data_IF_719894963317
#
_entry.id   IF_719894963317
#
_cell.length_a   1.000
_cell.length_b   1.000
_cell.length_c   1.000
_cell.angle_alpha   90.00
_cell.angle_beta   90.00
_cell.angle_gamma   90.00
#
_symmetry.space_group_name_H-M   'P 1'
#
loop_
_entity.id
_entity.type
_entity.pdbx_description
1 polymer ?
#
# COMPACT_ATOMS: atom_id res chain seq x y z
N UNK A 1 11.37 0.01 2.27
CA UNK A 1 12.55 0.14 1.78
C UNK A 1 12.32 1.61 0.81
N UNK A 2 12.80 2.28 0.84
CA UNK A 2 12.68 3.47 -0.19
C UNK A 2 13.06 3.58 -1.76
N UNK A 3 12.34 3.42 -3.18
CA UNK A 3 12.70 3.52 -4.47
C UNK A 3 12.81 4.74 -4.94
N UNK A 4 14.10 5.23 -4.95
CA UNK A 4 14.39 6.65 -6.10
C UNK A 4 14.26 6.10 -7.25
N UNK A 5 12.87 6.93 -7.69
CA UNK A 5 12.55 7.05 -9.58
C UNK A 5 12.74 8.40 -9.57
N UNK A 6 13.92 9.17 -10.01
CA UNK A 6 13.88 10.49 -10.20
C UNK A 6 13.43 11.46 -11.36
N UNK A 7 13.05 10.59 -12.55
CA UNK A 7 12.44 10.73 -13.67
C UNK A 7 11.41 11.83 -13.05
N UNK A 8 11.11 13.43 -12.76
CA UNK A 8 10.58 14.32 -13.27
C UNK A 8 9.84 14.65 -11.70
N UNK A 9 10.84 14.62 -10.64
CA UNK A 9 10.05 15.07 -9.33
C UNK A 9 10.16 16.25 -8.49
N UNK A 10 9.78 16.52 -8.12
CA UNK A 10 9.34 18.12 -6.94
C UNK A 10 9.88 17.25 -5.99
N UNK A 11 10.40 18.42 -4.87
CA UNK A 11 10.83 17.84 -3.42
C UNK A 11 10.14 17.61 -2.13
N UNK A 12 8.73 17.51 -2.50
CA UNK A 12 7.23 17.09 -1.74
C UNK A 12 7.15 15.37 -1.49
N UNK A 13 7.49 14.71 -2.56
CA UNK A 13 7.30 13.55 -3.14
C UNK A 13 8.29 12.50 -2.54
N UNK A 14 9.23 13.01 -1.27
CA UNK A 14 10.36 11.82 -1.18
C UNK A 14 10.53 11.60 0.46
N UNK A 15 8.71 11.32 0.86
CA UNK A 15 8.57 11.24 2.43
C UNK A 15 8.48 9.61 2.53
N UNK A 16 9.10 9.16 3.58
CA UNK A 16 8.67 7.76 4.07
C UNK A 16 8.41 8.38 5.59
N UNK A 17 7.86 7.61 6.39
CA UNK A 17 7.33 7.70 7.64
C UNK A 17 7.80 6.97 8.98
N UNK A 18 9.24 7.03 8.76
CA UNK A 18 10.17 6.38 10.30
C UNK A 18 10.73 8.09 10.68
N UNK A 19 10.72 8.27 12.10
CA UNK A 19 10.95 9.15 12.62
C UNK A 19 13.13 9.85 12.41
N UNK A 20 13.19 8.19 12.53
CA UNK A 20 14.71 8.22 12.04
C UNK A 20 15.47 8.54 10.89
N UNK A 21 14.42 7.57 9.94
CA UNK A 21 14.99 8.12 8.63
C UNK A 21 14.61 9.32 7.68
N UNK A 22 13.04 9.97 8.83
CA UNK A 22 13.41 11.66 8.81
C UNK A 22 14.44 12.38 8.38
N UNK A 23 14.81 12.13 9.97
CA UNK A 23 16.03 13.10 10.33
C UNK A 23 17.32 12.60 9.33
N UNK A 24 17.52 11.41 8.84
CA UNK A 24 18.18 10.91 7.72
C UNK A 24 18.13 11.81 6.40
N UNK A 25 16.89 11.50 6.21
CA UNK A 25 16.44 12.11 4.76
C UNK A 25 16.84 13.91 4.73
N UNK A 26 16.62 14.63 5.52
CA UNK A 26 16.83 15.84 6.13
C UNK A 26 18.19 16.81 5.84
N UNK A 27 18.91 15.62 5.94
CA UNK A 27 20.34 15.99 6.18
C UNK A 27 21.11 15.21 4.74
N UNK A 28 20.37 14.41 4.01
CA UNK A 28 21.11 13.95 2.77
C UNK A 28 20.68 15.01 1.74
N UNK A 29 21.79 15.83 0.80
CA UNK A 29 21.67 16.37 -0.50
C UNK A 29 22.61 15.89 -1.84
N UNK A 30 21.25 15.52 -2.90
CA UNK A 30 21.07 14.90 -4.04
C UNK A 30 21.68 16.07 -5.24
N UNK A 31 22.60 15.65 -5.78
CA UNK A 31 23.39 17.14 -6.83
C UNK A 31 23.12 15.76 -8.36
N UNK A 32 22.85 16.35 -9.13
CA UNK A 32 22.74 15.76 -10.54
C UNK A 32 24.14 16.67 -11.45
N UNK A 33 25.01 15.97 -12.17
CA UNK A 33 26.27 17.02 -12.78
C UNK A 33 26.24 16.11 -13.90
N UNK A 34 25.87 16.72 -15.47
CA UNK A 34 26.24 15.97 -16.55
C UNK A 34 25.68 14.35 -16.53
N UNK A 35 26.83 13.49 -15.86
CA UNK A 35 27.09 12.39 -16.43
C UNK A 35 27.51 11.62 -15.08
N UNK A 36 27.17 12.64 -13.87
CA UNK A 36 27.74 11.91 -12.24
C UNK A 36 26.24 12.09 -11.13
N UNK A 37 26.59 11.90 -10.11
CA UNK A 37 24.71 11.81 -9.35
C UNK A 37 25.72 12.00 -8.09
N UNK A 38 25.87 12.79 -7.26
CA UNK A 38 26.65 12.84 -6.29
C UNK A 38 25.44 13.04 -4.88
N UNK A 39 25.60 12.40 -4.14
CA UNK A 39 25.35 12.01 -2.62
C UNK A 39 26.19 13.05 -1.51
N UNK A 40 25.52 14.23 -0.83
CA UNK A 40 26.24 14.56 0.16
C UNK A 40 25.47 14.73 1.55
N UNK A 41 26.20 14.94 2.24
CA UNK A 41 25.45 14.86 3.62
C UNK A 41 26.06 15.98 4.59
N UNK A 42 24.69 16.55 4.94
CA UNK A 42 25.24 18.07 5.93
C UNK A 42 25.04 17.46 6.97
N UNK A 43 26.27 17.53 7.99
CA UNK A 43 26.66 17.47 9.50
C UNK A 43 26.89 18.80 9.81
N UNK A 44 26.20 19.02 11.21
CA UNK A 44 26.45 20.29 12.19
C UNK A 44 27.45 19.39 13.17
N UNK A 45 28.61 20.70 13.60
CA UNK A 45 29.38 20.28 14.57
C UNK A 45 29.72 22.03 14.76
N UNK A 46 29.78 21.97 16.24
CA UNK A 46 29.90 23.09 16.92
C UNK A 46 29.43 24.45 16.73
N UNK A 47 27.37 24.18 16.20
CA UNK A 47 26.72 25.06 15.17
C UNK A 47 26.91 25.67 13.94
N UNK A 48 28.00 25.06 13.33
CA UNK A 48 28.81 24.93 11.75
C UNK A 48 27.97 24.01 11.16
N UNK A 49 27.17 24.21 9.78
CA UNK A 49 26.85 23.40 8.90
C UNK A 49 27.99 22.78 7.71
N UNK A 50 28.63 21.90 7.99
CA UNK A 50 29.58 21.30 6.62
C UNK A 50 29.09 20.27 5.61
N UNK A 51 29.57 20.11 4.45
CA UNK A 51 28.81 19.39 3.61
C UNK A 51 30.18 18.47 3.65
N UNK A 52 29.27 17.46 3.44
CA UNK A 52 30.52 15.74 3.51
C UNK A 52 29.72 15.25 2.37
N UNK A 53 30.44 15.08 1.61
CA UNK A 53 30.29 14.55 -0.07
C UNK A 53 30.37 12.44 0.58
N UNK A 54 29.71 12.10 0.37
CA UNK A 54 29.11 10.57 0.58
C UNK A 54 29.70 9.69 -0.27
N UNK A 55 28.88 9.87 -1.79
CA UNK A 55 29.29 9.21 -3.17
C UNK A 55 28.85 9.59 -4.14
N UNK A 56 30.15 9.24 -5.14
CA UNK A 56 29.63 10.04 -6.30
C UNK A 56 29.22 8.46 -7.32
N UNK A 57 28.07 8.86 -7.79
CA UNK A 57 27.60 7.06 -9.04
C UNK A 57 27.75 8.18 -10.09
N UNK A 58 28.34 7.52 -11.14
CA UNK A 58 28.35 7.86 -13.04
C UNK A 58 27.11 7.43 -13.50
N UNK A 59 26.49 8.19 -14.31
CA UNK A 59 25.33 7.89 -15.17
C UNK A 59 25.66 7.49 -16.62
N UNK A 60 25.42 6.48 -17.24
CA UNK A 60 25.82 6.37 -18.60
C UNK A 60 24.53 6.57 -19.24
N UNK A 61 24.23 6.62 -20.93
CA UNK A 61 23.38 6.43 -21.61
C UNK A 61 23.02 5.18 -22.46
N UNK A 62 22.09 4.36 -22.36
CA UNK A 62 21.79 3.38 -22.96
C UNK A 62 21.11 3.63 -24.40
N UNK A 63 21.10 3.74 -25.55
CA UNK A 63 20.57 3.89 -26.63
C UNK A 63 19.44 2.62 -26.70
N UNK A 64 18.37 3.08 -27.25
CA UNK A 64 16.76 2.59 -26.67
C UNK A 64 15.94 2.40 -28.29
N UNK A 65 15.32 1.92 -28.86
CA UNK A 65 14.23 1.97 -29.79
C UNK A 65 13.72 3.50 -30.07
N UNK A 66 13.63 3.74 -28.93
CA UNK A 66 13.06 4.96 -28.64
C UNK A 66 13.54 6.42 -28.04
N UNK A 67 15.13 6.06 -28.49
CA UNK A 67 15.85 7.36 -27.48
C UNK A 67 16.99 6.81 -26.80
N UNK A 68 17.37 7.76 -25.83
CA UNK A 68 18.41 7.35 -24.84
C UNK A 68 17.75 7.06 -23.79
N UNK A 69 17.88 6.11 -22.36
CA UNK A 69 17.99 6.04 -21.66
C UNK A 69 18.91 6.52 -20.75
N UNK A 70 18.65 6.71 -19.55
CA UNK A 70 19.80 7.34 -18.32
C UNK A 70 19.89 5.74 -17.40
N UNK A 71 20.92 5.70 -16.80
CA UNK A 71 21.47 4.25 -16.09
C UNK A 71 22.54 4.63 -15.04
N UNK A 72 22.08 4.29 -14.02
CA UNK A 72 23.22 4.38 -13.00
C UNK A 72 24.07 3.61 -13.12
N UNK A 73 25.55 3.69 -12.93
CA UNK A 73 26.77 2.48 -12.24
C UNK A 73 26.29 1.93 -11.14
N UNK A 74 26.64 0.76 -11.14
CA UNK A 74 26.73 0.74 -9.44
C UNK A 74 28.19 0.78 -9.39
N UNK A 75 28.58 1.61 -8.04
CA UNK A 75 29.70 1.51 -7.48
C UNK A 75 30.50 0.65 -7.24
N UNK A 76 30.00 -0.40 -6.60
CA UNK A 76 30.47 -1.73 -5.67
C UNK A 76 30.87 -2.44 -7.39
N UNK A 77 29.44 -3.02 -8.24
CA UNK A 77 29.81 -4.28 -9.66
C UNK A 77 30.01 -3.31 -10.90
N UNK A 78 29.88 -2.31 -11.17
CA UNK A 78 30.09 -1.55 -11.88
C UNK A 78 28.73 -1.99 -13.16
N UNK A 79 27.34 -2.66 -12.62
CA UNK A 79 26.32 -3.03 -13.45
C UNK A 79 25.54 -1.35 -14.03
N UNK A 80 25.14 -1.45 -15.16
CA UNK A 80 24.19 -0.42 -15.49
C UNK A 80 22.70 -1.03 -14.84
N UNK A 81 22.19 0.18 -13.97
CA UNK A 81 21.00 -0.26 -13.34
C UNK A 81 20.06 1.09 -13.18
N UNK A 82 18.66 0.89 -13.74
CA UNK A 82 17.89 2.35 -13.35
C UNK A 82 17.64 2.29 -12.06
N UNK A 83 17.68 1.59 -11.14
CA UNK A 83 17.69 1.93 -9.56
C UNK A 83 18.90 1.41 -8.57
N UNK A 84 19.43 2.25 -8.18
CA UNK A 84 20.32 2.28 -6.87
C UNK A 84 19.34 1.65 -5.81
N UNK A 85 20.11 1.28 -4.39
CA UNK A 85 19.67 1.39 -2.71
C UNK A 85 20.22 1.48 -1.69
N UNK A 86 19.85 2.09 -1.14
CA UNK A 86 20.80 2.52 0.08
C UNK A 86 21.15 1.25 0.78
N UNK A 87 22.71 0.97 1.55
CA UNK A 87 23.22 -0.33 1.78
C UNK A 87 23.68 0.18 3.23
N UNK A 88 22.45 -0.37 4.30
CA UNK A 88 22.60 -0.01 6.02
C UNK A 88 22.51 1.67 6.41
N UNK A 89 23.18 1.49 7.35
CA UNK A 89 23.66 2.77 7.97
C UNK A 89 24.23 3.76 7.62
N UNK A 90 25.69 3.34 6.25
CA UNK A 90 26.41 4.10 5.94
C UNK A 90 26.27 4.70 4.91
N UNK A 91 24.66 4.84 4.64
CA UNK A 91 24.35 6.13 3.72
C UNK A 91 25.17 5.80 1.99
N UNK A 92 25.60 4.60 1.94
CA UNK A 92 25.73 4.49 0.14
C UNK A 92 24.92 3.90 -0.29
N UNK A 93 24.63 4.09 -1.84
CA UNK A 93 23.85 3.38 -2.50
C UNK A 93 24.79 2.37 -3.18
N UNK A 94 23.94 1.17 -3.76
CA UNK A 94 24.20 0.05 -4.57
C UNK A 94 23.50 -0.37 -5.11
N UNK A 95 23.86 -1.97 -6.66
CA UNK A 95 22.49 -2.02 -6.82
C UNK A 95 21.94 -3.38 -6.15
N UNK A 96 21.11 -3.87 -6.68
CA UNK A 96 20.11 -5.16 -5.76
C UNK A 96 21.44 -6.31 -5.61
N UNK A 97 21.85 -6.66 -6.73
CA UNK A 97 23.13 -7.84 -7.01
C UNK A 97 23.96 -7.84 -5.46
N UNK A 98 24.63 -6.41 -5.20
CA UNK A 98 25.86 -6.24 -4.57
C UNK A 98 25.45 -5.84 -2.89
N UNK A 99 24.07 -5.54 -3.02
CA UNK A 99 22.95 -5.34 -1.43
C UNK A 99 23.15 -6.73 -0.57
N UNK A 100 23.14 -7.76 -1.28
CA UNK A 100 23.43 -9.25 -0.71
C UNK A 100 22.44 -9.37 -0.06
N UNK A 101 21.36 -8.90 0.26
CA UNK A 101 19.79 -8.89 1.12
C UNK A 101 18.40 -9.09 0.28
N UNK A 102 18.16 -9.95 0.10
CA UNK A 102 16.60 -9.88 -0.90
C UNK A 102 16.08 -8.92 -0.71
N UNK A 103 16.00 -7.59 -1.63
CA UNK A 103 15.35 -6.47 -1.77
C UNK A 103 14.19 -6.27 -1.94
N UNK A 104 13.35 -8.17 -2.34
CA UNK A 104 12.29 -8.23 -1.99
C UNK A 104 12.16 -8.72 -0.75
N UNK A 105 13.03 -8.98 0.50
CA UNK A 105 12.23 -9.08 1.57
C UNK A 105 12.12 -7.89 2.30
N UNK A 106 12.82 -6.70 1.93
CA UNK A 106 12.53 -5.59 2.98
C UNK A 106 11.83 -4.87 1.88
N UNK A 107 10.73 -5.13 1.06
CA UNK A 107 9.65 -4.52 -0.03
C UNK A 107 8.96 -3.68 1.31
N UNK A 108 8.83 -2.92 1.60
CA UNK A 108 7.98 -1.82 1.73
C UNK A 108 6.96 -0.97 0.83
N UNK A 109 6.73 -2.22 -0.02
CA UNK A 109 5.25 -1.93 -1.33
C UNK A 109 4.03 -1.54 -0.45
N UNK A 110 2.97 -0.81 -1.35
CA UNK A 110 2.14 -0.71 -1.05
C UNK A 110 1.20 -1.99 -0.60
N UNK A 111 1.74 -2.82 -1.21
CA UNK A 111 1.22 -4.64 -1.19
C UNK A 111 2.16 -5.25 -0.37
N UNK A 112 3.15 -4.72 0.34
CA UNK A 112 3.49 -5.70 1.64
C UNK A 112 2.49 -6.15 2.50
N UNK A 113 2.41 -7.16 2.90
CA UNK A 113 1.15 -8.33 3.57
C UNK A 113 0.71 -7.53 4.78
N UNK A 114 0.36 -6.11 4.79
CA UNK A 114 -0.02 -5.04 5.38
C UNK A 114 -1.87 -5.52 4.74
N UNK A 115 -2.62 -6.56 5.47
CA UNK A 115 -3.47 -7.17 5.12
C UNK A 115 -4.89 -6.03 5.45
N UNK A 116 -4.93 -5.21 6.70
CA UNK A 116 -5.30 -3.88 6.65
C UNK A 116 -5.22 -2.79 5.59
N UNK A 117 -4.21 -2.75 4.75
CA UNK A 117 -3.88 -1.74 3.86
C UNK A 117 -4.90 -2.11 2.48
N UNK A 118 -4.65 -3.78 2.32
CA UNK A 118 -5.98 -4.16 1.55
C UNK A 118 -6.94 -4.41 1.34
N UNK A 119 -7.61 -4.60 2.25
CA UNK A 119 -8.84 -4.62 3.11
C UNK A 119 -9.33 -3.17 2.79
N UNK A 120 -8.54 -2.20 3.07
CA UNK A 120 -9.06 -0.95 3.17
C UNK A 120 -9.15 -0.40 1.67
N UNK A 121 -8.06 -0.69 0.87
CA UNK A 121 -8.15 -0.31 -0.78
C UNK A 121 -9.40 -1.30 -1.25
N UNK A 122 -9.81 -2.35 -1.20
CA UNK A 122 -11.03 -3.03 -1.39
C UNK A 122 -12.11 -2.42 -1.12
N UNK A 123 -12.25 -1.71 -0.07
CA UNK A 123 -13.53 -1.43 0.27
C UNK A 123 -13.76 0.23 -0.34
N UNK A 124 -12.57 0.54 -0.41
CA UNK A 124 -12.64 1.86 -1.33
C UNK A 124 -13.05 1.46 -2.87
N UNK A 125 -12.46 0.67 -3.53
CA UNK A 125 -13.03 0.46 -4.51
C UNK A 125 -14.53 -0.24 -4.78
N UNK A 126 -15.03 -0.62 -3.80
CA UNK A 126 -16.56 -1.06 -3.82
C UNK A 126 -16.83 -0.35 -3.47
N UNK A 127 -17.03 0.92 -2.29
CA UNK A 127 -17.82 2.31 -2.22
C UNK A 127 -17.26 3.35 -3.94
N UNK A 128 -16.81 3.29 -4.53
CA UNK A 128 -16.15 3.78 -5.89
C UNK A 128 -17.68 3.61 -6.69
N UNK A 129 -18.30 1.92 -6.58
CA UNK A 129 -19.58 1.66 -7.55
C UNK A 129 -20.38 2.26 -7.27
N UNK A 130 -20.71 3.33 -6.06
CA UNK A 130 -21.88 3.71 -5.94
C UNK A 130 -21.78 5.22 -6.07
N UNK A 131 -20.90 5.79 -6.11
CA UNK A 131 -20.17 7.41 -6.84
C UNK A 131 -19.31 7.71 -6.82
N UNK A 132 -18.81 8.49 -7.95
CA UNK A 132 -17.53 9.18 -7.41
C UNK A 132 -17.59 11.13 -7.42
N UNK A 133 -16.98 11.63 -6.65
CA UNK A 133 -15.92 10.83 -5.41
C UNK A 133 -16.09 9.88 -3.96
N UNK A 134 -15.69 9.06 -4.08
CA UNK A 134 -16.17 8.51 -2.57
C UNK A 134 -16.60 8.87 -2.19
N UNK A 135 -17.58 8.49 -0.77
CA UNK A 135 -17.87 9.62 0.57
C UNK A 135 -16.04 9.08 1.28
N UNK A 136 -15.66 10.50 2.00
CA UNK A 136 -14.78 9.69 2.83
C UNK A 136 -15.32 9.15 4.55
N UNK A 137 -15.61 8.10 4.46
CA UNK A 137 -16.64 6.89 4.98
C UNK A 137 -15.04 6.41 5.79
N UNK A 138 -15.12 6.30 7.17
CA UNK A 138 -14.22 5.78 8.16
C UNK A 138 -14.40 3.95 7.86
N UNK A 139 -13.39 3.11 8.50
CA UNK A 139 -13.63 2.08 8.62
C UNK A 139 -14.05 1.71 9.33
N UNK A 140 -14.41 2.87 10.50
CA UNK A 140 -15.49 2.36 12.16
C UNK A 140 -16.73 3.02 11.47
N UNK A 141 -17.11 3.40 10.39
CA UNK A 141 -18.09 3.68 10.05
C UNK A 141 -19.12 2.81 9.32
N UNK A 142 -18.62 1.70 8.88
CA UNK A 142 -18.62 0.54 7.81
C UNK A 142 -19.55 -0.32 8.99
N UNK A 143 -20.34 -1.36 8.35
CA UNK A 143 -21.22 -0.91 7.40
C UNK A 143 -22.40 0.13 6.70
N UNK A 144 -22.52 0.61 8.14
CA UNK A 144 -23.94 1.88 8.65
C UNK A 144 -24.11 2.67 7.54
N UNK A 145 -22.51 3.25 7.33
CA UNK A 145 -22.41 4.16 6.87
C UNK A 145 -22.45 4.27 4.76
N UNK A 146 -22.78 2.80 4.53
CA UNK A 146 -22.34 2.47 3.33
C UNK A 146 -23.87 3.67 2.76
N UNK A 147 -23.95 4.43 1.69
CA UNK A 147 -24.78 4.68 0.88
C UNK A 147 -26.04 4.44 0.10
N UNK A 148 -26.73 4.74 0.77
CA UNK A 148 -28.05 3.65 -0.03
C UNK A 148 -28.41 3.76 -1.31
N UNK A 149 -29.08 2.82 -1.70
CA UNK A 149 -28.85 1.95 -3.32
C UNK A 149 -29.18 3.27 -3.99
N UNK A 150 -28.25 3.76 -5.64
CA UNK A 150 -28.38 4.51 -6.65
C UNK A 150 -29.31 4.02 -7.28
N UNK A 151 -30.22 5.66 -7.42
CA UNK A 151 -31.42 4.95 -8.47
C UNK A 151 -31.09 3.71 -10.00
N UNK A 152 -30.21 3.87 -10.03
CA UNK A 152 -29.79 3.10 -11.62
C UNK A 152 -29.31 1.54 -11.41
N UNK A 153 -28.92 1.54 -10.13
CA UNK A 153 -28.34 0.34 -9.39
C UNK A 153 -29.15 -0.80 -9.36
N UNK A 154 -29.08 -2.04 -9.69
CA UNK A 154 -30.33 -3.38 -9.64
C UNK A 154 -30.03 -3.61 -8.45
N UNK A 155 -30.76 -4.01 -7.43
CA UNK A 155 -30.70 -4.48 -5.93
C UNK A 155 -30.07 -5.23 -6.03
N UNK A 156 -29.89 -6.46 -6.64
CA UNK A 156 -28.69 -7.80 -6.35
C UNK A 156 -27.13 -7.22 -6.67
N UNK A 157 -27.42 -6.47 -7.43
CA UNK A 157 -26.16 -6.11 -7.47
C UNK A 157 -25.41 -4.76 -6.21
N UNK A 158 -26.40 -3.90 -5.69
CA UNK A 158 -26.25 -2.96 -4.44
C UNK A 158 -26.14 -3.86 -3.14
N UNK A 159 -26.83 -4.89 -3.09
CA UNK A 159 -26.84 -5.98 -2.12
C UNK A 159 -25.36 -6.80 -2.09
N UNK A 160 -25.35 -7.35 -2.93
CA UNK A 160 -23.31 -8.07 -3.47
C UNK A 160 -22.51 -6.86 -2.97
N UNK A 161 -22.50 -5.58 -3.15
CA UNK A 161 -21.62 -5.02 -2.97
C UNK A 161 -21.40 -4.41 -1.34
N UNK A 162 -22.67 -4.26 -1.13
CA UNK A 162 -22.94 -3.56 0.31
C UNK A 162 -22.39 -5.32 1.58
N UNK A 163 -22.92 -6.64 1.09
CA UNK A 163 -22.29 -7.94 1.66
C UNK A 163 -20.46 -7.96 1.78
N UNK A 164 -20.07 -7.38 0.60
CA UNK A 164 -18.76 -7.79 0.27
C UNK A 164 -17.88 -6.70 1.21
N UNK A 165 -18.56 -5.52 1.40
CA UNK A 165 -18.23 -4.57 2.39
C UNK A 165 -18.40 -4.95 3.96
N UNK A 166 -19.46 -5.17 3.92
CA UNK A 166 -19.43 -5.55 5.51
C UNK A 166 -18.33 -6.79 5.86
N UNK A 167 -18.24 -7.90 4.81
CA UNK A 167 -17.43 -8.72 4.89
C UNK A 167 -15.70 -8.25 5.09
N UNK A 168 -15.51 -7.33 4.30
CA UNK A 168 -13.78 -6.63 4.43
C UNK A 168 -13.88 -5.86 5.87
N UNK A 169 -14.75 -5.25 6.07
CA UNK A 169 -14.94 -4.57 7.61
C UNK A 169 -14.79 -5.58 8.59
N UNK A 170 -15.62 -6.95 8.76
CA UNK A 170 -15.35 -8.20 9.51
C UNK A 170 -14.09 -8.76 9.96
N UNK A 171 -13.51 -8.84 8.11
CA UNK A 171 -11.72 -9.40 8.06
C UNK A 171 -11.23 -8.34 8.62
N UNK A 172 -11.09 -6.95 8.71
CA UNK A 172 -10.20 -6.28 9.10
C UNK A 172 -10.39 -5.76 10.67
N UNK A 173 -11.27 -5.91 11.70
CA UNK A 173 -11.40 -6.08 12.74
C UNK A 173 -10.91 -7.81 12.98
N UNK A 174 -11.12 -8.61 12.58
CA UNK A 174 -10.26 -9.89 12.98
C UNK A 174 -9.23 -9.94 12.67
N UNK A 175 -8.39 -9.07 11.85
CA UNK A 175 -7.10 -8.79 12.23
C UNK A 175 -5.95 -7.64 12.90
N UNK A 176 -7.14 -6.93 12.68
CA UNK A 176 -6.57 -5.94 14.12
C UNK A 176 -6.82 -6.29 15.50
N UNK A 177 -8.17 -7.23 15.60
CA UNK A 177 -8.11 -7.83 16.90
C UNK A 177 -6.78 -8.66 17.28
N UNK A 178 -6.15 -9.25 16.16
CA UNK A 178 -5.33 -10.48 16.37
C UNK A 178 -5.92 -11.29 16.37
N UNK A 179 -7.28 -11.82 15.69
CA UNK A 179 -8.21 -12.51 16.07
C UNK A 179 -7.62 -14.34 15.07
N UNK A 180 -7.27 -13.26 13.66
CA UNK A 180 -6.71 -13.75 12.24
C UNK A 180 -6.06 -13.05 11.64
N UNK A 181 -5.34 -13.77 10.92
CA UNK A 181 -4.35 -13.64 9.91
C UNK A 181 -5.05 -13.99 8.42
N UNK A 182 -5.04 -13.23 7.14
CA UNK A 182 -5.58 -13.44 6.02
C UNK A 182 -4.08 -13.00 5.33
N UNK A 183 -4.37 -14.12 4.25
CA UNK A 183 -3.94 -13.85 2.79
C UNK A 183 -4.57 -13.02 2.15
N UNK A 184 -3.73 -12.31 0.90
CA UNK A 184 -4.25 -11.55 -0.17
C UNK A 184 -5.11 -12.53 -1.36
N UNK A 185 -4.51 -13.86 -1.04
CA UNK A 185 -5.39 -14.95 -2.39
C UNK A 185 -6.94 -15.31 -1.30
N UNK A 186 -6.62 -15.67 -0.18
CA UNK A 186 -7.76 -15.64 1.24
C UNK A 186 -8.94 -14.90 0.66
N UNK A 187 -8.33 -13.67 0.93
CA UNK A 187 -9.47 -12.12 0.52
C UNK A 187 -9.87 -11.99 -0.78
N UNK A 188 -9.46 -12.69 -1.52
CA UNK A 188 -9.65 -12.42 -3.08
C UNK A 188 -10.60 -13.85 -3.25
N UNK A 189 -10.09 -14.97 -2.80
CA UNK A 189 -11.30 -15.82 -2.96
C UNK A 189 -12.84 -15.76 -2.52
N UNK A 190 -12.53 -15.31 -0.40
CA UNK A 190 -13.66 -14.82 0.13
C UNK A 190 -14.73 -13.36 -0.73
N UNK A 191 -14.28 -12.88 -1.53
CA UNK A 191 -15.10 -11.87 -2.40
C UNK A 191 -15.54 -12.31 -3.61
N UNK A 192 -15.73 -13.91 -4.19
CA UNK A 192 -16.29 -14.31 -4.78
C UNK A 192 -17.85 -14.65 -4.67
N UNK A 193 -18.94 -14.41 -5.23
CA UNK A 193 -19.88 -13.79 -4.99
C UNK A 193 -20.64 -15.04 -4.14
N UNK A 194 -20.24 -16.20 -4.32
CA UNK A 194 -20.94 -17.40 -3.70
C UNK A 194 -20.36 -17.05 -1.86
N UNK A 195 -19.06 -17.38 -2.31
CA UNK A 195 -18.68 -17.01 -1.03
C UNK A 195 -18.86 -16.19 0.03
N UNK A 196 -18.89 -14.90 -0.57
CA UNK A 196 -19.49 -13.49 0.32
C UNK A 196 -21.34 -13.70 0.41
N UNK A 197 -21.75 -14.16 -0.04
CA UNK A 197 -23.25 -14.30 0.33
C UNK A 197 -23.36 -15.56 1.14
N UNK A 198 -22.98 -16.44 1.35
CA UNK A 198 -22.64 -17.67 2.62
C UNK A 198 -22.13 -16.61 3.78
N UNK A 199 -20.64 -15.96 3.97
CA UNK A 199 -20.48 -15.50 4.83
C UNK A 199 -21.57 -14.80 5.63
N UNK A 200 -21.68 -14.13 4.46
CA UNK A 200 -22.67 -12.64 5.26
C UNK A 200 -24.16 -13.76 5.46
N UNK A 201 -24.85 -14.35 5.04
CA UNK A 201 -25.82 -14.90 5.37
C UNK A 201 -25.71 -15.50 6.76
N UNK A 202 -24.88 -16.45 6.94
CA UNK A 202 -24.38 -17.22 7.95
C UNK A 202 -23.98 -17.08 9.51
N UNK A 203 -23.02 -16.24 8.82
CA UNK A 203 -21.98 -15.83 10.05
C UNK A 203 -22.17 -13.75 10.51
N UNK A 204 -21.70 -12.64 9.45
CA UNK A 204 -22.01 -12.10 9.40
C UNK A 204 -23.43 -10.78 10.23
N UNK A 205 -24.64 -11.62 9.30
CA UNK A 205 -25.71 -10.66 9.41
C UNK A 205 -25.93 -11.03 10.72
N UNK A 206 -25.70 -12.38 11.60
CA UNK A 206 -26.28 -12.38 12.67
C UNK A 206 -25.26 -11.38 13.67
N UNK A 207 -24.39 -11.34 13.56
CA UNK A 207 -23.18 -10.44 13.66
C UNK A 207 -23.97 -8.89 14.04
N UNK A 208 -23.75 -8.79 13.14
CA UNK A 208 -24.37 -7.14 12.74
C UNK A 208 -25.49 -6.49 12.95
N UNK A 209 -26.70 -7.66 13.05
CA UNK A 209 -28.13 -7.49 12.78
C UNK A 209 -28.98 -8.09 13.69
N UNK A 210 -28.30 -8.56 15.04
CA UNK A 210 -28.94 -9.95 16.02
C UNK A 210 -30.35 -10.13 16.23
N UNK A 211 -30.65 -8.57 16.37
CA UNK A 211 -32.56 -8.43 16.72
C UNK A 211 -33.10 -8.98 15.61
N UNK A 212 -32.48 -8.50 13.73
CA UNK A 212 -33.29 -9.09 12.81
C UNK A 212 -33.07 -10.62 12.58
N UNK A 213 -31.84 -11.08 13.16
CA UNK A 213 -31.86 -12.78 12.89
C UNK A 213 -32.56 -13.09 13.68
N UNK A 214 -33.06 -13.13 15.19
CA UNK A 214 -33.40 -13.41 15.22
C UNK A 214 -35.21 -13.49 15.15
N UNK A 215 -35.90 -12.40 14.71
CA UNK A 215 -36.54 -12.62 14.08
C UNK A 215 -36.82 -13.82 12.68
N UNK A 216 -36.01 -13.79 12.02
CA UNK A 216 -35.86 -14.36 10.96
C UNK A 216 -35.64 -15.72 11.41
N UNK A 217 -35.06 -16.70 12.46
CA UNK A 217 -35.20 -17.80 13.01
C UNK A 217 -36.53 -18.29 13.49
N UNK A 218 -37.29 -17.18 13.68
CA UNK A 218 -38.12 -17.12 14.14
C UNK A 218 -39.38 -17.74 13.05
N UNK A 219 -39.32 -16.94 12.35
CA UNK A 219 -40.21 -17.10 11.37
C UNK A 219 -40.32 -18.40 10.23
N UNK A 220 -38.88 -18.48 9.98
CA UNK A 220 -38.41 -19.63 9.53
C UNK A 220 -38.88 -21.23 10.43
N UNK A 221 -38.94 -21.37 11.42
CA UNK A 221 -39.21 -22.23 12.47
C UNK A 221 -40.88 -21.59 12.11
N UNK A 222 -41.26 -20.91 11.71
CA UNK A 222 -43.00 -20.91 12.04
C UNK A 222 -43.52 -21.11 10.87
N UNK A 223 -42.84 -21.11 9.56
CA UNK A 223 -43.21 -21.87 8.31
C UNK A 223 -42.12 -22.79 7.53
N UNK A 224 -41.55 -23.72 8.72
CA UNK A 224 -41.25 -25.01 8.42
C UNK A 224 -42.11 -26.06 9.45
N UNK A 225 -43.37 -25.68 9.88
CA UNK A 225 -44.41 -26.46 10.37
C UNK A 225 -45.42 -26.50 9.61
#
# INVERSE_FOLDING_TARGET
>A
MERINISGYEENEMYYNDEAFRIMNEKLIFLLQHDSFHILKQVSYNDEYKIKKLQIIKIEYQKTGFGYKKLFVCPVCGARRQFLYLHDYTLHFVCRNCKGSNVYRDRTSLYDENIENIIKYKIVQQLRLFSNPSPGLSIIDLPNGIPQRPRYMREEKYSLIYMRIAFLTWMYWQHAGGNRDFTTSEINEMLEEHNTRFVYENIIFAEIYPEAYKLLEEYEKANKC
#
